data_IF_643649697507
#
_entry.id   IF_643649697507
#
_cell.length_a   1.000
_cell.length_b   1.000
_cell.length_c   1.000
_cell.angle_alpha   90.00
_cell.angle_beta   90.00
_cell.angle_gamma   90.00
#
_symmetry.space_group_name_H-M   'P 1'
#
loop_
_entity.id
_entity.type
_entity.pdbx_description
1 polymer ?
#
# COMPACT_ATOMS: atom_id res chain seq x y z
N UNK A 1 27.43 -2.50 12.73
CA UNK A 1 27.12 -1.45 11.94
C UNK A 1 27.65 -1.98 10.63
N UNK A 2 26.46 -1.70 9.85
CA UNK A 2 26.23 -1.94 8.23
C UNK A 2 26.09 -2.81 7.54
N UNK A 3 24.82 -3.14 7.31
CA UNK A 3 24.93 -2.73 5.91
C UNK A 3 23.40 -2.47 5.58
N UNK A 4 23.04 -1.91 5.45
CA UNK A 4 21.38 -1.05 4.51
C UNK A 4 22.39 -1.52 2.80
N UNK A 5 21.36 -2.19 1.94
CA UNK A 5 21.79 -3.05 0.55
C UNK A 5 20.35 -1.86 0.18
N UNK A 6 20.50 -0.65 0.03
CA UNK A 6 20.05 0.24 -1.06
C UNK A 6 20.25 -0.09 -3.12
N UNK A 7 19.14 -0.85 -3.07
CA UNK A 7 19.21 -1.16 -4.70
C UNK A 7 19.02 -0.09 -5.59
N UNK A 8 19.79 1.00 -5.28
CA UNK A 8 19.39 2.47 -6.52
C UNK A 8 19.94 1.71 -7.70
N UNK A 9 18.11 1.60 -8.94
CA UNK A 9 19.01 1.44 -10.05
C UNK A 9 18.82 2.66 -10.53
N UNK A 10 19.67 3.61 -11.81
CA UNK A 10 19.04 4.70 -12.21
C UNK A 10 18.18 4.61 -12.99
N UNK A 11 17.75 5.74 -12.88
CA UNK A 11 16.59 6.51 -13.68
C UNK A 11 17.33 6.78 -15.14
N UNK A 12 17.69 5.89 -16.23
CA UNK A 12 17.20 5.79 -17.35
C UNK A 12 17.33 4.82 -18.67
N UNK A 13 16.49 5.10 -19.44
CA UNK A 13 15.47 4.77 -20.61
C UNK A 13 15.32 3.03 -20.67
N UNK A 14 14.04 3.31 -20.88
CA UNK A 14 13.49 2.65 -22.22
C UNK A 14 12.41 3.48 -22.87
N UNK A 15 12.32 3.47 -24.35
CA UNK A 15 11.25 3.84 -24.72
C UNK A 15 11.31 3.03 -25.68
N UNK A 16 9.58 2.47 -26.14
CA UNK A 16 9.20 1.84 -26.89
C UNK A 16 7.95 0.62 -26.46
N UNK A 17 6.34 1.15 -27.32
CA UNK A 17 5.32 0.34 -27.17
C UNK A 17 5.66 -0.06 -25.41
N UNK A 18 4.93 0.40 -24.02
CA UNK A 18 5.12 -0.30 -22.95
C UNK A 18 3.57 -0.20 -22.52
N UNK A 19 3.49 -1.27 -21.71
CA UNK A 19 2.26 -1.62 -20.98
C UNK A 19 2.81 -0.71 -19.63
N UNK A 20 1.70 0.16 -19.13
CA UNK A 20 2.23 1.14 -18.21
C UNK A 20 2.55 0.35 -16.69
N UNK A 21 4.08 0.64 -16.07
CA UNK A 21 4.74 -0.07 -15.40
C UNK A 21 4.11 0.37 -14.00
N UNK A 22 3.57 -0.56 -13.48
CA UNK A 22 2.75 -0.10 -12.24
C UNK A 22 4.20 -0.51 -11.67
N UNK A 23 4.27 0.36 -10.56
CA UNK A 23 4.96 -0.40 -9.25
C UNK A 23 4.19 -0.33 -8.09
N UNK A 24 4.33 -1.21 -7.62
CA UNK A 24 4.12 -1.62 -5.82
C UNK A 24 4.95 -1.10 -4.78
N UNK A 25 4.42 -0.61 -3.81
CA UNK A 25 5.07 -0.31 -2.33
C UNK A 25 4.76 -0.85 -1.52
N UNK A 26 5.00 -2.30 -1.01
CA UNK A 26 4.21 -2.91 -0.14
C UNK A 26 4.01 -3.17 1.36
N UNK A 27 5.44 -2.21 1.56
CA UNK A 27 5.58 -2.13 3.42
C UNK A 27 5.95 -0.61 3.47
N UNK A 28 4.61 0.19 3.37
CA UNK A 28 4.71 1.65 4.05
C UNK A 28 4.34 1.49 5.49
N UNK A 29 5.34 1.94 6.35
CA UNK A 29 4.40 1.63 7.83
C UNK A 29 4.82 3.55 8.50
N UNK A 30 4.85 4.57 7.56
CA UNK A 30 5.27 5.47 8.50
C UNK A 30 4.83 6.37 7.71
N UNK A 31 3.76 7.57 8.26
CA UNK A 31 3.59 9.05 7.44
C UNK A 31 4.25 9.72 6.60
N UNK A 32 5.63 9.72 6.79
CA UNK A 32 6.81 10.16 5.91
C UNK A 32 7.04 9.59 4.69
N UNK A 33 6.85 8.05 4.57
CA UNK A 33 6.91 7.54 3.35
C UNK A 33 5.50 7.86 2.81
N UNK A 34 4.89 8.20 2.96
CA UNK A 34 3.50 8.51 2.04
C UNK A 34 3.87 9.93 1.62
N UNK A 35 4.35 10.99 2.96
CA UNK A 35 4.83 12.44 2.16
C UNK A 35 5.36 12.27 1.61
N UNK A 36 6.83 11.37 1.63
CA UNK A 36 7.40 11.57 0.45
C UNK A 36 6.74 11.50 -1.54
N UNK A 37 6.22 10.39 -1.52
CA UNK A 37 5.68 9.46 -2.32
C UNK A 37 4.26 11.08 -2.81
N UNK A 38 3.38 11.24 -2.00
CA UNK A 38 3.06 12.40 -2.70
C UNK A 38 3.64 13.90 -3.01
N UNK A 39 4.63 13.76 -2.41
CA UNK A 39 5.35 15.19 -2.81
C UNK A 39 6.59 15.00 -4.33
N UNK A 40 6.96 13.63 -4.79
CA UNK A 40 7.33 13.10 -5.79
C UNK A 40 6.72 12.45 -6.72
N UNK A 41 5.94 12.13 -6.26
CA UNK A 41 4.79 11.51 -7.39
C UNK A 41 3.49 11.92 -7.28
N UNK A 42 2.88 13.24 -7.29
CA UNK A 42 1.45 13.57 -6.95
C UNK A 42 0.13 12.91 -7.75
N UNK A 43 0.67 13.08 -8.79
CA UNK A 43 -0.20 12.72 -9.61
C UNK A 43 -0.57 10.93 -9.84
N UNK A 44 0.37 10.27 -9.97
CA UNK A 44 0.32 8.93 -10.07
C UNK A 44 0.49 8.25 -8.76
N UNK A 45 0.76 8.63 -7.77
CA UNK A 45 0.46 7.67 -6.39
C UNK A 45 -0.92 7.60 -6.00
N UNK A 46 -0.91 6.51 -5.47
CA UNK A 46 -2.21 6.03 -4.99
C UNK A 46 -1.76 5.16 -3.33
N UNK A 47 -2.64 5.57 -2.72
CA UNK A 47 -2.29 5.14 -1.13
C UNK A 47 -3.42 3.91 -0.90
N UNK A 48 -3.28 2.35 -0.88
CA UNK A 48 -4.27 1.79 -0.64
C UNK A 48 -3.98 1.05 0.83
N UNK A 49 -4.61 1.40 1.54
CA UNK A 49 -5.06 0.18 3.01
C UNK A 49 -5.35 -0.84 3.02
N UNK A 50 -4.82 -2.10 3.51
CA UNK A 50 -5.33 -3.74 4.01
C UNK A 50 -5.58 -3.29 5.49
N UNK A 51 -6.43 -4.14 5.88
CA UNK A 51 -7.36 -3.91 6.88
C UNK A 51 -8.16 -5.34 7.20
N UNK A 52 -8.18 -5.65 8.47
CA UNK A 52 -8.71 -7.01 8.50
C UNK A 52 -9.53 -6.09 9.98
N UNK A 53 -10.49 -6.66 10.97
CA UNK A 53 -11.06 -6.86 12.08
C UNK A 53 -10.51 -7.81 13.03
N UNK A 54 -9.88 -7.58 14.35
CA UNK A 54 -9.60 -7.63 15.15
C UNK A 54 -9.63 -8.94 15.37
N UNK A 55 -10.91 -9.71 15.41
CA UNK A 55 -11.61 -10.94 15.56
C UNK A 55 -10.79 -11.64 14.48
N UNK A 56 -10.66 -11.43 13.02
CA UNK A 56 -10.58 -12.35 11.99
C UNK A 56 -8.60 -12.14 12.27
N UNK A 57 -8.00 -11.09 12.55
CA UNK A 57 -6.55 -11.17 12.62
C UNK A 57 -6.56 -12.38 13.99
N UNK A 58 -7.36 -12.39 15.21
CA UNK A 58 -7.21 -13.69 16.13
C UNK A 58 -7.44 -15.03 15.79
N UNK A 59 -8.27 -14.87 14.80
CA UNK A 59 -9.09 -16.70 14.26
C UNK A 59 -7.84 -17.07 13.15
N UNK A 60 -6.94 -16.06 13.09
CA UNK A 60 -5.27 -16.33 12.00
C UNK A 60 -4.14 -16.51 13.08
N UNK A 61 -4.38 -16.57 14.58
CA UNK A 61 -3.42 -16.82 15.41
C UNK A 61 -2.73 -15.69 16.01
N UNK A 62 -3.09 -14.60 15.75
CA UNK A 62 -2.62 -13.20 16.10
C UNK A 62 -2.91 -12.58 17.69
N UNK A 63 -1.94 -12.06 18.43
CA UNK A 63 -2.71 -12.31 19.61
C UNK A 63 -1.78 -11.04 19.94
N UNK A 64 -2.52 -9.73 20.18
CA UNK A 64 -2.40 -8.79 20.67
C UNK A 64 -1.15 -8.55 21.64
N UNK A 65 0.11 -8.39 21.74
CA UNK A 65 1.00 -7.67 22.00
C UNK A 65 1.43 -6.23 22.18
N UNK A 66 1.04 -5.78 23.80
CA UNK A 66 1.24 -4.47 24.19
C UNK A 66 2.83 -4.08 24.71
N UNK A 67 2.87 -2.92 23.37
CA UNK A 67 4.15 -2.39 23.10
C UNK A 67 4.87 -3.01 21.91
N UNK A 68 3.98 -3.43 20.91
CA UNK A 68 4.65 -4.21 19.82
C UNK A 68 3.36 -4.07 18.76
N UNK A 69 1.95 -4.12 18.71
CA UNK A 69 1.08 -3.76 18.21
C UNK A 69 0.91 -2.25 18.75
N UNK A 70 0.70 -1.81 19.41
CA UNK A 70 0.33 0.04 20.00
C UNK A 70 1.67 0.08 19.62
N UNK A 71 3.10 -0.02 18.97
CA UNK A 71 3.55 0.71 19.00
C UNK A 71 3.64 1.56 17.57
N UNK A 72 4.31 2.69 17.37
CA UNK A 72 4.58 3.81 16.66
C UNK A 72 4.78 3.29 14.84
N UNK A 73 5.87 2.17 15.31
CA UNK A 73 6.11 1.36 13.73
C UNK A 73 5.10 0.71 13.40
N UNK A 74 4.26 0.20 13.91
CA UNK A 74 2.80 -0.22 13.83
C UNK A 74 1.67 0.38 13.63
N UNK A 75 1.81 1.09 14.26
CA UNK A 75 0.05 2.20 13.80
C UNK A 75 0.34 3.18 13.37
N UNK A 76 1.67 3.62 13.00
CA UNK A 76 1.84 4.99 11.94
C UNK A 76 1.36 5.37 10.74
N UNK A 77 0.54 5.08 10.67
CA UNK A 77 -0.32 4.97 9.60
C UNK A 77 -2.39 5.08 9.54
N UNK A 78 -2.80 4.86 10.93
CA UNK A 78 -4.04 4.52 11.54
C UNK A 78 -4.76 5.75 11.93
N UNK A 79 -4.15 6.74 11.84
CA UNK A 79 -4.78 8.29 11.93
C UNK A 79 -3.97 8.89 11.26
N UNK A 80 -4.78 10.44 10.58
CA UNK A 80 -4.59 11.52 9.68
C UNK A 80 -3.88 11.12 8.00
N UNK A 81 -4.12 9.66 7.60
CA UNK A 81 -4.13 9.17 6.37
C UNK A 81 -5.65 9.46 5.56
N UNK A 82 -5.46 10.13 4.86
CA UNK A 82 -7.26 9.64 3.69
C UNK A 82 -6.27 8.60 2.56
N UNK A 83 -6.92 7.64 2.89
CA UNK A 83 -6.63 6.45 1.75
C UNK A 83 -7.33 6.46 0.28
N UNK A 84 -6.95 6.55 -0.53
CA UNK A 84 -7.94 6.18 -2.11
C UNK A 84 -8.88 5.36 -1.83
N UNK A 85 -8.22 3.84 -0.95
CA UNK A 85 -8.98 2.86 -0.94
C UNK A 85 -8.27 2.18 0.05
N UNK A 86 -9.97 0.99 0.73
CA UNK A 86 -9.84 0.71 1.70
C UNK A 86 -10.05 -0.98 1.51
N UNK A 87 -9.26 -2.05 1.62
CA UNK A 87 -9.22 -3.48 1.22
C UNK A 87 -9.45 -4.08 2.88
N UNK A 88 -10.99 -4.61 3.03
CA UNK A 88 -11.17 -5.69 3.99
C UNK A 88 -10.96 -7.31 3.99
N UNK A 89 -9.54 -7.63 4.71
CA UNK A 89 -9.12 -8.97 4.58
C UNK A 89 -9.95 -9.47 5.61
N UNK A 90 -11.24 -9.41 5.56
CA UNK A 90 -12.10 -10.03 6.52
C UNK A 90 -12.16 -11.99 6.49
N UNK A 91 -11.44 -12.80 5.91
CA UNK A 91 -11.16 -14.16 5.60
C UNK A 91 -12.02 -14.99 4.74
N UNK A 92 -13.28 -13.85 3.59
CA UNK A 92 -13.78 -13.94 2.60
C UNK A 92 -13.30 -14.08 1.04
N UNK A 93 -12.45 -15.01 0.81
CA UNK A 93 -11.62 -14.78 -0.61
C UNK A 93 -12.43 -14.19 -1.49
N UNK A 94 -13.79 -14.56 -1.70
CA UNK A 94 -14.37 -14.18 -2.67
C UNK A 94 -14.47 -12.68 -2.56
N UNK A 95 -14.90 -12.15 -1.40
CA UNK A 95 -15.15 -10.75 -0.79
C UNK A 95 -13.63 -10.07 -1.18
N UNK A 96 -12.49 -10.77 -1.25
CA UNK A 96 -11.18 -9.97 -1.38
C UNK A 96 -11.19 -9.84 -2.99
N UNK A 97 -11.36 -11.03 -3.47
CA UNK A 97 -11.00 -10.96 -5.08
C UNK A 97 -12.03 -9.71 -5.47
N UNK A 98 -13.76 -10.15 -5.39
CA UNK A 98 -14.22 -8.77 -5.93
C UNK A 98 -13.55 -7.17 -5.71
N UNK A 99 -13.08 -7.53 -4.50
CA UNK A 99 -12.52 -5.59 -3.92
C UNK A 99 -11.49 -5.46 -4.51
N UNK A 100 -10.33 -6.27 -5.22
CA UNK A 100 -9.30 -6.32 -5.50
C UNK A 100 -10.41 -6.52 -7.61
N UNK A 101 -10.61 -6.78 -8.24
CA UNK A 101 -11.42 -6.58 -9.61
C UNK A 101 -11.93 -5.38 -9.85
N UNK A 102 -12.90 -4.95 -8.48
CA UNK A 102 -13.99 -3.46 -8.92
C UNK A 102 -12.88 -2.60 -8.32
N UNK A 103 -12.47 -2.31 -6.89
CA UNK A 103 -11.29 -1.24 -6.26
C UNK A 103 -10.26 -1.09 -6.70
N UNK A 104 -9.18 -1.71 -6.99
CA UNK A 104 -7.94 -1.54 -7.03
C UNK A 104 -8.12 -1.20 -8.55
N UNK A 105 -8.21 -2.43 -9.66
CA UNK A 105 -8.55 -1.60 -10.99
C UNK A 105 -8.77 -1.05 -11.25
N UNK A 106 -9.94 -0.35 -10.78
CA UNK A 106 -10.56 1.22 -11.40
C UNK A 106 -9.77 1.99 -11.02
N UNK A 107 -9.20 2.32 -9.67
CA UNK A 107 -8.23 3.17 -9.66
C UNK A 107 -6.89 3.15 -10.32
N UNK A 108 -6.28 1.46 -10.73
CA UNK A 108 -5.54 1.90 -11.38
C UNK A 108 -5.61 2.12 -13.01
N UNK A 109 -6.81 2.12 -13.61
CA UNK A 109 -7.40 2.45 -14.70
C UNK A 109 -7.93 3.99 -14.96
N UNK A 110 -8.15 4.60 -14.01
CA UNK A 110 -9.04 5.78 -14.49
C UNK A 110 -7.88 7.17 -14.29
N UNK A 111 -6.57 6.76 -14.22
CA UNK A 111 -5.24 7.74 -13.88
C UNK A 111 -4.21 7.43 -15.80
N UNK A 112 -4.74 6.22 -15.71
CA UNK A 112 -3.74 5.84 -17.33
C UNK A 112 -5.20 6.78 -18.75
N UNK A 113 -6.17 7.25 -18.62
CA UNK A 113 -6.66 8.02 -19.29
C UNK A 113 -6.40 9.67 -19.07
N UNK A 114 -5.55 10.08 -18.12
CA UNK A 114 -5.49 11.27 -17.80
C UNK A 114 -4.39 12.10 -18.70
N UNK A 115 -3.71 10.79 -19.37
CA UNK A 115 -2.39 11.32 -19.65
C UNK A 115 -2.49 11.11 -21.61
#
# INVERSE_FOLDING_TARGET
>A
MGKHTTSLVPLRAIYGKRKSLSQIVSDTRRLSDLQWFWREYPSQSRCVRVEASEETRRDRGWEFTTGIDDAESECGLDQGVDFDWIIKNEGDGSQLEEQLATGLLSIAKEKAKED
#
